data_IF_333325577674
#
_entry.id   IF_333325577674
#
_cell.length_a   1.000
_cell.length_b   1.000
_cell.length_c   1.000
_cell.angle_alpha   90.00
_cell.angle_beta   90.00
_cell.angle_gamma   90.00
#
_symmetry.space_group_name_H-M   'P 1'
#
loop_
_entity.id
_entity.type
_entity.pdbx_description
1 polymer ?
#
# COMPACT_ATOMS: atom_id res chain seq x y z
N UNK A 1 4.74 4.98 7.61
CA UNK A 1 3.79 4.10 7.90
C UNK A 1 2.94 5.03 9.41
N UNK A 2 1.54 4.55 9.20
CA UNK A 2 0.80 5.29 10.25
C UNK A 2 1.15 4.47 11.57
N UNK A 3 0.90 5.25 12.42
CA UNK A 3 0.98 4.78 13.60
C UNK A 3 0.19 4.01 14.34
N UNK A 4 -1.45 3.37 13.72
CA UNK A 4 -1.92 2.55 13.61
C UNK A 4 -1.84 1.12 13.26
N UNK A 5 -0.85 1.05 12.50
CA UNK A 5 0.13 -0.84 12.25
C UNK A 5 0.98 -1.03 13.19
N UNK A 6 1.13 -0.23 14.41
CA UNK A 6 2.48 -0.67 14.99
C UNK A 6 1.85 -1.81 16.20
N UNK A 7 2.56 -3.07 15.60
CA UNK A 7 1.58 -4.08 16.79
C UNK A 7 1.09 -5.65 16.12
N UNK A 8 0.92 -5.04 14.58
CA UNK A 8 0.03 -6.47 13.92
C UNK A 8 1.14 -7.43 13.86
N UNK A 9 2.69 -6.99 13.48
CA UNK A 9 3.04 -8.66 14.18
C UNK A 9 3.17 -9.39 15.25
N UNK A 10 2.72 -8.62 16.41
CA UNK A 10 2.62 -9.10 17.52
C UNK A 10 1.25 -9.77 17.81
N UNK A 11 0.22 -8.76 17.25
CA UNK A 11 -1.40 -9.40 17.48
C UNK A 11 -2.00 -10.30 16.27
N UNK A 12 -0.45 -10.88 15.27
CA UNK A 12 -0.96 -11.77 14.24
C UNK A 12 0.30 -12.73 14.17
N UNK A 13 0.53 -13.34 14.60
CA UNK A 13 2.01 -13.97 14.73
C UNK A 13 2.30 -15.10 13.08
N UNK A 14 0.73 -15.34 12.57
CA UNK A 14 1.03 -15.78 11.60
C UNK A 14 0.81 -15.16 10.32
N UNK A 15 1.04 -13.98 10.17
CA UNK A 15 1.40 -12.98 9.27
C UNK A 15 2.87 -12.58 9.28
N UNK A 16 3.37 -12.70 7.95
CA UNK A 16 4.64 -12.39 7.68
C UNK A 16 4.23 -10.96 6.88
N UNK A 17 4.90 -9.64 7.85
CA UNK A 17 4.26 -8.70 8.60
C UNK A 17 6.10 -8.10 7.79
N UNK A 18 6.06 -6.74 6.91
CA UNK A 18 6.98 -6.64 7.18
C UNK A 18 6.39 -4.90 7.19
N UNK A 19 7.67 -4.58 8.13
CA UNK A 19 7.11 -3.06 8.54
C UNK A 19 8.74 -2.40 8.62
N UNK A 20 9.33 -1.10 7.99
CA UNK A 20 10.37 -0.35 8.06
C UNK A 20 10.60 -0.62 9.65
N UNK A 21 11.85 -0.15 9.76
CA UNK A 21 12.49 -0.43 10.93
C UNK A 21 12.12 1.52 11.54
N UNK A 22 11.49 2.23 12.95
CA UNK A 22 11.49 3.05 13.08
C UNK A 22 12.50 3.62 14.01
N UNK A 23 13.15 4.71 13.80
CA UNK A 23 14.11 5.12 15.00
C UNK A 23 13.09 6.03 16.18
N UNK A 24 13.81 5.05 17.91
CA UNK A 24 13.51 5.38 18.77
C UNK A 24 13.91 7.22 19.24
N UNK A 25 12.84 7.92 19.98
CA UNK A 25 13.94 9.26 20.54
C UNK A 25 14.76 9.03 21.09
N UNK A 26 15.74 9.84 20.53
CA UNK A 26 17.06 9.88 20.50
C UNK A 26 18.57 8.77 20.23
N UNK A 27 17.52 7.92 19.52
CA UNK A 27 18.55 6.42 18.62
C UNK A 27 18.72 7.14 17.55
N UNK A 28 19.50 6.39 16.71
CA UNK A 28 20.12 6.63 15.30
C UNK A 28 19.58 4.73 14.68
N UNK A 29 19.11 4.51 13.52
CA UNK A 29 19.08 3.60 12.91
C UNK A 29 20.68 3.12 12.77
N UNK A 30 20.63 1.90 12.45
CA UNK A 30 22.00 1.07 12.14
C UNK A 30 22.05 1.13 10.57
N UNK A 31 22.80 1.16 10.12
CA UNK A 31 23.65 0.87 8.43
C UNK A 31 22.90 -0.16 8.17
N UNK A 32 22.35 -1.58 8.73
CA UNK A 32 21.92 -2.48 8.55
C UNK A 32 20.42 -2.08 7.80
N UNK A 33 20.06 -1.42 9.27
CA UNK A 33 18.27 -1.49 9.32
C UNK A 33 18.06 -0.07 7.91
N UNK A 34 19.01 0.96 8.04
CA UNK A 34 18.39 1.61 6.89
C UNK A 34 18.81 1.03 5.48
N UNK A 35 19.67 0.31 5.21
CA UNK A 35 19.77 -0.65 4.17
C UNK A 35 18.16 -1.35 4.12
N UNK A 36 17.81 -2.27 4.80
CA UNK A 36 16.33 -2.88 4.98
C UNK A 36 15.05 -1.66 4.51
N UNK A 37 15.29 -0.51 5.15
CA UNK A 37 14.38 0.40 4.90
C UNK A 37 14.49 0.55 3.49
N UNK A 38 15.55 0.60 3.11
CA UNK A 38 15.91 1.32 1.47
C UNK A 38 15.08 0.73 0.65
N UNK A 39 15.35 -0.90 0.67
CA UNK A 39 14.50 -2.49 0.06
C UNK A 39 13.12 -1.39 -0.22
N UNK A 40 12.50 -2.05 1.37
CA UNK A 40 11.29 -1.96 1.43
C UNK A 40 10.40 -0.52 0.87
N UNK A 41 11.43 0.55 1.07
CA UNK A 41 11.05 2.36 0.20
C UNK A 41 11.33 1.76 -1.45
N UNK A 42 12.01 0.96 -1.98
CA UNK A 42 12.00 0.98 -3.37
C UNK A 42 10.95 0.13 -3.95
N UNK A 43 10.20 -1.21 -3.16
CA UNK A 43 9.24 -1.59 -3.33
C UNK A 43 7.64 -1.11 -3.28
N UNK A 44 7.75 0.05 -2.08
CA UNK A 44 6.98 1.23 -1.95
C UNK A 44 6.33 2.26 -3.07
N UNK A 45 7.68 2.43 -3.91
CA UNK A 45 7.63 3.40 -5.19
C UNK A 45 6.73 3.20 -6.07
N UNK A 46 6.86 1.31 -6.38
CA UNK A 46 6.11 0.62 -7.61
C UNK A 46 4.49 0.87 -6.74
N UNK A 47 4.48 0.43 -5.76
CA UNK A 47 3.32 -0.01 -5.12
C UNK A 47 2.44 1.53 -5.15
N UNK A 48 3.15 2.51 -4.99
CA UNK A 48 2.37 3.80 -4.83
C UNK A 48 2.05 4.41 -6.30
N UNK A 49 2.76 4.11 -7.14
CA UNK A 49 2.58 4.38 -8.85
C UNK A 49 1.15 3.76 -9.36
N UNK A 50 1.46 2.44 -9.04
CA UNK A 50 0.40 1.59 -8.86
C UNK A 50 -1.47 2.07 -8.78
N UNK A 51 -1.19 2.23 -6.69
CA UNK A 51 -1.98 3.16 -6.66
C UNK A 51 -2.59 4.30 -7.20
N UNK A 52 -1.30 5.53 -7.55
CA UNK A 52 -1.92 6.51 -8.19
C UNK A 52 -2.83 6.36 -9.44
N UNK A 53 -2.12 5.59 -10.14
CA UNK A 53 -2.62 5.35 -11.60
C UNK A 53 -4.06 5.10 -11.19
N UNK A 54 -4.95 3.93 -10.67
CA UNK A 54 -5.94 3.31 -10.71
C UNK A 54 -6.58 4.03 -9.63
N UNK A 55 -5.83 5.40 -8.79
CA UNK A 55 -7.04 6.06 -8.29
C UNK A 55 -7.22 7.31 -9.15
N UNK A 56 -6.68 7.29 -10.77
CA UNK A 56 -7.33 8.38 -11.64
C UNK A 56 -8.90 8.26 -11.68
N UNK A 57 -9.28 6.62 -11.53
CA UNK A 57 -10.69 6.23 -11.69
C UNK A 57 -11.30 6.81 -10.20
N UNK A 58 -12.63 8.05 -10.60
CA UNK A 58 -13.33 8.24 -9.30
C UNK A 58 -13.64 7.34 -8.14
N UNK A 59 -14.65 6.31 -8.96
CA UNK A 59 -15.02 4.91 -8.50
C UNK A 59 -13.93 4.76 -7.38
N UNK A 60 -12.44 4.37 -7.36
CA UNK A 60 -11.87 4.09 -6.58
C UNK A 60 -11.19 4.71 -5.12
N UNK A 61 -11.57 6.25 -5.87
CA UNK A 61 -10.68 7.45 -5.44
C UNK A 61 -11.76 8.51 -4.62
N UNK A 62 -13.20 8.50 -4.72
CA UNK A 62 -14.55 9.13 -4.50
C UNK A 62 -15.11 8.55 -3.37
N UNK A 63 -15.72 9.13 -2.22
CA UNK A 63 -16.48 8.34 -1.32
C UNK A 63 -17.71 7.30 -1.44
N UNK A 64 -17.96 5.79 -1.70
CA UNK A 64 -19.01 5.27 -1.73
C UNK A 64 -20.06 5.41 -0.83
N UNK A 65 -21.28 6.13 -0.95
CA UNK A 65 -22.29 6.15 -0.22
C UNK A 65 -23.14 5.27 -0.20
N UNK A 66 -23.61 4.39 -1.07
CA UNK A 66 -24.44 3.38 -1.29
C UNK A 66 -24.17 1.91 -0.28
N UNK A 67 -25.35 1.10 0.15
CA UNK A 67 -25.07 -0.21 1.18
C UNK A 67 -25.23 -1.05 0.48
N UNK A 68 -24.55 -1.20 -0.47
CA UNK A 68 -24.21 -2.61 -1.27
C UNK A 68 -23.12 -3.53 -1.25
N UNK A 69 -22.91 -4.98 -0.06
CA UNK A 69 -22.29 -5.00 -0.05
C UNK A 69 -21.17 -5.74 -0.92
N UNK A 70 -19.77 -5.96 -1.06
CA UNK A 70 -18.89 -6.24 -2.22
C UNK A 70 -18.76 -5.00 -3.43
N UNK A 71 -19.22 -4.20 -3.44
CA UNK A 71 -19.59 -3.22 -4.59
C UNK A 71 -17.81 -2.15 -4.64
N UNK A 72 -17.69 -2.30 -3.40
CA UNK A 72 -16.31 -1.54 -2.97
C UNK A 72 -15.17 -2.46 -3.59
N UNK A 73 -15.06 -3.74 -3.65
CA UNK A 73 -14.36 -4.85 -3.95
C UNK A 73 -14.66 -4.92 -5.53
N UNK A 74 -15.79 -4.18 -6.07
CA UNK A 74 -15.88 -4.97 -7.85
C UNK A 74 -14.88 -3.40 -8.10
N UNK A 75 -15.50 -2.40 -7.50
CA UNK A 75 -14.83 -1.20 -7.77
C UNK A 75 -13.19 -1.21 -8.16
N UNK A 76 -12.00 -2.00 -7.30
CA UNK A 76 -11.07 -2.27 -6.68
C UNK A 76 -10.62 -3.16 -7.87
N UNK A 77 -11.69 -4.54 -8.23
CA UNK A 77 -11.16 -5.34 -8.97
C UNK A 77 -11.25 -4.73 -10.71
N UNK A 78 -12.51 -4.07 -11.07
CA UNK A 78 -12.33 -3.04 -12.47
C UNK A 78 -11.73 -2.19 -12.42
N UNK A 79 -11.54 -1.49 -11.58
CA UNK A 79 -9.78 -0.47 -11.49
C UNK A 79 -8.76 -0.97 -11.86
N UNK A 80 -7.86 -2.05 -11.17
CA UNK A 80 -7.44 -2.45 -11.22
C UNK A 80 -6.89 -3.38 -12.76
N UNK A 81 -8.13 -3.65 -13.46
CA UNK A 81 -8.04 -4.45 -14.52
C UNK A 81 -7.88 -3.28 -15.78
N UNK A 82 -8.59 -1.85 -15.85
CA UNK A 82 -9.00 -1.03 -16.33
C UNK A 82 -7.25 -0.62 -16.76
N UNK A 83 -6.56 -0.03 -15.59
CA UNK A 83 -5.53 0.11 -15.45
C UNK A 83 -3.89 -0.90 -15.84
N UNK A 84 -4.06 -1.85 -15.79
CA UNK A 84 -3.16 -2.65 -16.51
C UNK A 84 -3.63 -3.21 -17.50
N UNK A 85 -4.71 -2.46 -18.10
CA UNK A 85 -5.11 -2.63 -19.73
C UNK A 85 -4.40 -0.99 -20.33
N UNK A 86 -4.60 -0.20 -19.53
CA UNK A 86 -3.96 1.00 -19.98
C UNK A 86 -2.47 1.34 -20.26
N UNK A 87 -2.02 0.43 -19.09
CA UNK A 87 -0.01 -0.11 -19.08
C UNK A 87 0.05 -0.73 -20.44
N UNK A 88 -0.62 -1.50 -20.91
CA UNK A 88 -0.45 -2.60 -21.79
C UNK A 88 -0.50 -2.26 -23.16
N UNK A 89 -1.54 -1.21 -23.23
CA UNK A 89 -1.80 -1.06 -24.30
C UNK A 89 -2.20 0.79 -24.96
N UNK A 90 -2.19 1.39 -24.08
CA UNK A 90 -1.87 2.81 -24.23
C UNK A 90 -0.88 3.65 -23.25
N UNK A 91 0.10 3.12 -22.89
CA UNK A 91 1.57 3.58 -22.74
C UNK A 91 2.67 3.02 -23.63
#
# INVERSE_FOLDING_TARGET
MDLGFQGIGDDYPQLQVVIPHKKRRGEQLSKEQKRINRIIAQGRIFVEHVLSGIKRLRAVSEVYRHRREGVEDQFMLLACGLWNYHLKFAG
#
